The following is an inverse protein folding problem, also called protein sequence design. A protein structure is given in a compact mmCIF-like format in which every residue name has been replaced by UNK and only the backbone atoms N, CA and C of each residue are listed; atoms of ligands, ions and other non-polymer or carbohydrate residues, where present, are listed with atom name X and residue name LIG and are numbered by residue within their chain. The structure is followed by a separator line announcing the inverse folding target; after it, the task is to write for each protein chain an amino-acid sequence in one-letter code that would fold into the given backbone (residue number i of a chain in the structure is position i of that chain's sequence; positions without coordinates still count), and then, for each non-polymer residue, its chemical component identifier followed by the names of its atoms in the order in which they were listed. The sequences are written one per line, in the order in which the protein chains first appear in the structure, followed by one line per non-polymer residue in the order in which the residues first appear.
data_IF_119921722018
#
_entry.id   IF_119921722018
#
_cell.length_a   1.000
_cell.length_b   1.000
_cell.length_c   1.000
_cell.angle_alpha   90.00
_cell.angle_beta   90.00
_cell.angle_gamma   90.00
#
_symmetry.space_group_name_H-M   'P 1'
#
loop_
_entity.id
_entity.type
_entity.pdbx_description
1 polymer ?
#
# COMPACT_ATOMS: atom_id res chain seq x y z
N UNK A 1 -15.34 -3.13 -19.12
CA UNK A 1 -14.32 -4.06 -17.66
C UNK A 1 -14.90 -2.90 -16.42
N UNK A 2 -15.13 -3.70 -15.54
CA UNK A 2 -15.40 -2.66 -14.18
C UNK A 2 -13.89 -2.29 -13.40
N UNK A 3 -13.54 -1.00 -13.37
CA UNK A 3 -12.49 -0.77 -12.72
C UNK A 3 -12.52 -0.87 -11.20
N UNK A 4 -12.10 -1.52 -10.30
CA UNK A 4 -11.95 -1.97 -9.03
C UNK A 4 -11.13 -0.74 -8.87
N UNK A 5 -12.07 -0.10 -7.83
CA UNK A 5 -11.21 1.14 -6.82
C UNK A 5 -11.24 0.79 -5.41
N UNK A 6 -10.04 0.99 -4.55
CA UNK A 6 -10.16 0.50 -3.19
C UNK A 6 -11.81 1.12 -3.04
N UNK A 7 -11.82 0.65 -1.66
CA UNK A 7 -13.19 0.61 -1.18
C UNK A 7 -12.98 1.94 -0.34
N UNK A 8 -13.98 3.29 -0.21
CA UNK A 8 -13.81 3.82 0.68
C UNK A 8 -14.46 3.30 1.97
N UNK A 9 -13.36 3.28 3.07
CA UNK A 9 -14.10 2.91 4.73
C UNK A 9 -15.28 2.97 5.05
N UNK A 10 -15.92 1.88 5.12
CA UNK A 10 -17.15 2.31 5.85
C UNK A 10 -17.19 3.05 7.52
N UNK A 11 -17.06 4.20 7.70
CA UNK A 11 -16.62 4.69 8.85
C UNK A 11 -15.50 5.77 8.79
N UNK A 12 -14.32 5.90 7.83
CA UNK A 12 -12.96 6.39 7.96
C UNK A 12 -12.95 7.67 7.44
N UNK A 13 -11.44 8.18 7.61
CA UNK A 13 -11.01 9.31 6.91
C UNK A 13 -10.74 9.16 5.70
N UNK A 14 -10.50 9.82 4.69
CA UNK A 14 -10.39 9.52 3.51
C UNK A 14 -8.67 9.93 3.22
N UNK A 15 -8.21 9.51 2.38
CA UNK A 15 -6.65 9.69 1.89
C UNK A 15 -6.23 11.41 1.79
N UNK A 16 -7.46 12.45 1.46
CA UNK A 16 -7.06 13.95 1.48
C UNK A 16 -7.50 14.24 2.74
N UNK A 17 -8.23 13.52 4.10
CA UNK A 17 -8.46 13.85 5.25
C UNK A 17 -7.53 13.68 5.89
N UNK A 18 -6.54 12.82 6.16
CA UNK A 18 -4.73 12.16 5.98
C UNK A 18 -3.77 12.98 5.97
N UNK A 19 -4.03 13.51 4.31
CA UNK A 19 -3.15 14.22 4.16
C UNK A 19 -3.10 15.18 4.43
N UNK A 20 -4.12 16.55 4.41
CA UNK A 20 -4.41 17.64 4.88
C UNK A 20 -3.47 17.65 6.58
N UNK A 21 -3.77 16.52 7.88
CA UNK A 21 -3.50 16.63 8.62
C UNK A 21 -1.81 16.55 8.77
N UNK A 22 -1.28 15.45 7.44
CA UNK A 22 0.20 15.32 7.17
C UNK A 22 1.00 16.39 7.11
N UNK A 23 0.46 17.11 6.20
CA UNK A 23 0.74 18.38 5.79
C UNK A 23 1.25 19.53 6.26
N UNK A 24 0.43 19.48 8.00
CA UNK A 24 0.25 20.88 8.69
C UNK A 24 1.46 19.98 9.75
N UNK A 25 1.66 18.92 9.98
CA UNK A 25 3.38 18.81 11.05
C UNK A 25 4.41 18.20 10.20
N UNK A 26 5.13 19.04 10.17
CA UNK A 26 6.78 18.89 9.38
C UNK A 26 7.27 17.30 9.76
N UNK A 27 7.27 16.72 10.92
CA UNK A 27 7.65 16.16 11.02
C UNK A 27 7.04 14.69 10.27
N UNK A 28 5.70 14.42 10.85
CA UNK A 28 4.85 13.36 10.00
C UNK A 28 5.01 13.81 8.38
N UNK A 29 4.98 14.51 8.00
CA UNK A 29 5.31 15.26 6.17
C UNK A 29 6.48 14.55 5.73
N UNK A 30 7.49 14.77 6.70
CA UNK A 30 8.87 13.78 6.25
C UNK A 30 8.86 12.23 6.11
N UNK A 31 8.15 12.07 7.57
CA UNK A 31 7.95 10.20 7.77
C UNK A 31 7.06 9.76 6.37
N UNK A 32 5.98 10.44 5.74
CA UNK A 32 5.53 10.12 4.70
C UNK A 32 6.10 10.51 3.56
N UNK A 33 7.15 11.49 3.32
CA UNK A 33 7.67 11.51 1.92
C UNK A 33 8.59 10.49 2.24
N UNK A 34 9.73 9.71 2.94
CA UNK A 34 10.78 9.13 2.73
C UNK A 34 9.91 7.47 3.01
N UNK A 35 8.48 7.21 2.98
CA UNK A 35 8.22 5.93 2.98
C UNK A 35 7.76 6.25 1.24
N UNK A 36 7.17 6.77 0.75
CA UNK A 36 7.33 6.86 -0.69
C UNK A 36 8.58 6.92 -1.28
N UNK A 37 9.44 7.27 -1.15
CA UNK A 37 11.05 7.19 -1.22
C UNK A 37 11.29 5.23 -1.13
N UNK A 38 11.10 5.01 0.42
CA UNK A 38 11.15 3.77 0.42
C UNK A 38 10.37 2.33 -0.02
N UNK A 39 8.89 2.92 -0.61
CA UNK A 39 8.06 2.63 -1.28
C UNK A 39 8.65 1.79 -2.82
N UNK A 40 9.34 3.37 -3.68
CA UNK A 40 9.75 3.10 -4.69
C UNK A 40 10.73 2.59 -4.83
N UNK A 41 11.83 2.05 -4.44
CA UNK A 41 12.80 1.34 -3.72
C UNK A 41 12.79 0.05 -3.89
N UNK A 42 11.73 -0.20 -2.77
CA UNK A 42 11.26 -1.36 -2.66
C UNK A 42 10.98 -2.08 -4.32
N UNK A 43 9.82 -1.59 -4.97
CA UNK A 43 9.56 -1.68 -6.03
C UNK A 43 10.09 -1.86 -7.28
N UNK A 44 11.22 -1.35 -7.39
CA UNK A 44 12.93 -1.64 -7.94
C UNK A 44 12.99 -3.16 -8.31
N UNK A 45 13.36 -3.25 -6.12
CA UNK A 45 13.73 -4.18 -5.79
C UNK A 45 12.61 -5.75 -6.50
N UNK A 46 11.50 -5.63 -6.10
CA UNK A 46 10.53 -6.72 -6.08
C UNK A 46 10.25 -6.97 -8.07
N UNK A 47 10.13 -5.85 -8.97
CA UNK A 47 10.39 -5.50 -10.32
C UNK A 47 11.59 -6.76 -10.79
N UNK A 48 12.13 -6.36 -10.27
CA UNK A 48 13.75 -7.12 -10.65
C UNK A 48 13.64 -8.56 -10.77
N UNK A 49 13.21 -8.44 -9.02
CA UNK A 49 12.97 -10.35 -8.42
C UNK A 49 11.95 -10.67 -9.80
N UNK A 50 10.73 -9.92 -10.00
CA UNK A 50 9.87 -10.68 -11.06
C UNK A 50 10.50 -10.92 -12.50
N UNK A 51 11.54 -10.05 -12.75
CA UNK A 51 11.87 -10.20 -14.46
C UNK A 51 12.77 -11.63 -14.18
N UNK A 52 13.48 -11.66 -13.45
CA UNK A 52 14.37 -13.10 -13.06
C UNK A 52 13.41 -14.08 -12.86
N UNK A 53 12.30 -14.15 -12.21
CA UNK A 53 11.42 -15.05 -11.92
C UNK A 53 10.69 -15.33 -13.76
N UNK A 54 10.58 -14.35 -14.41
CA UNK A 54 10.00 -14.22 -15.89
C UNK A 54 10.99 -15.31 -16.72
N UNK A 55 12.16 -15.41 -16.66
CA UNK A 55 13.33 -15.16 -16.84
C UNK A 55 12.98 -15.10 -18.59
N UNK A 56 12.99 -14.17 -19.00
CA UNK A 56 12.62 -13.65 -19.80
C UNK A 56 11.32 -14.15 -20.75
N UNK A 57 10.37 -14.20 -20.29
CA UNK A 57 8.87 -14.73 -20.87
C UNK A 57 7.99 -14.10 -19.93
N UNK A 58 7.03 -13.36 -20.68
CA UNK A 58 6.92 -12.81 -22.14
C UNK A 58 8.27 -11.44 -22.61
N UNK A 59 8.49 -11.92 -23.84
CA UNK A 59 10.02 -10.98 -23.94
C UNK A 59 9.16 -9.44 -23.77
N UNK A 60 7.79 -9.13 -24.43
CA UNK A 60 7.56 -7.58 -24.10
C UNK A 60 6.99 -7.22 -22.65
N UNK A 61 6.54 -8.10 -22.10
CA UNK A 61 6.58 -8.00 -20.41
C UNK A 61 8.08 -7.34 -19.92
N UNK A 62 8.45 -8.29 -19.65
CA UNK A 62 9.83 -8.02 -19.43
C UNK A 62 10.45 -6.66 -19.95
N UNK A 63 10.13 -6.18 -21.32
CA UNK A 63 10.79 -4.90 -21.87
C UNK A 63 9.74 -3.86 -21.04
N UNK A 64 8.63 -4.14 -20.90
CA UNK A 64 7.70 -3.18 -20.29
C UNK A 64 8.07 -3.21 -18.25
N UNK A 65 7.72 -4.32 -17.82
CA UNK A 65 9.11 -4.18 -16.63
C UNK A 65 10.48 -3.12 -16.37
N UNK A 66 11.38 -3.73 -17.20
CA UNK A 66 12.31 -2.96 -16.87
C UNK A 66 12.78 -1.44 -17.42
N UNK A 67 11.70 -0.73 -18.46
CA UNK A 67 11.31 0.91 -17.97
C UNK A 67 10.84 0.97 -17.16
N UNK A 68 9.86 0.42 -16.29
CA UNK A 68 8.90 0.53 -15.14
C UNK A 68 9.88 0.49 -14.37
N UNK A 69 10.86 -0.05 -14.17
CA UNK A 69 11.92 -0.03 -13.27
C UNK A 69 13.00 1.38 -13.27
N UNK A 70 12.86 1.58 -14.29
CA UNK A 70 13.67 2.71 -14.47
C UNK A 70 12.90 3.74 -13.96
N UNK A 71 11.81 3.85 -14.18
CA UNK A 71 10.58 4.86 -13.48
C UNK A 71 10.90 5.05 -12.34
N UNK A 72 10.78 4.02 -11.32
CA UNK A 72 11.02 3.71 -9.96
C UNK A 72 11.91 4.26 -9.36
N UNK A 73 13.21 3.73 -10.01
CA UNK A 73 14.36 4.48 -9.64
C UNK A 73 14.39 5.99 -10.19
N UNK A 74 13.94 6.38 -10.64
CA UNK A 74 14.33 7.65 -10.99
C UNK A 74 13.02 9.06 -9.89
N UNK A 75 11.72 7.84 -9.54
CA UNK A 75 10.79 8.38 -8.77
C UNK A 75 11.22 8.41 -7.18
N UNK A 76 12.39 7.21 -6.95
CA UNK A 76 13.21 6.66 -5.43
C UNK A 76 14.05 8.55 -5.59
N UNK A 77 14.69 8.61 -6.79
CA UNK A 77 15.97 9.17 -6.78
C UNK A 77 15.38 10.89 -6.28
N UNK A 78 14.47 11.36 -7.17
CA UNK A 78 13.36 12.61 -7.10
C UNK A 78 13.32 12.88 -5.45
N UNK A 79 12.73 11.95 -4.77
CA UNK A 79 12.32 12.11 -3.59
C UNK A 79 13.46 12.11 -2.43
N UNK A 80 14.48 11.21 -2.73
CA UNK A 80 15.91 11.30 -2.27
C UNK A 80 16.40 12.88 -1.77
N UNK A 81 16.64 13.42 -3.36
CA UNK A 81 16.91 14.14 -3.66
C UNK A 81 16.17 15.58 -2.55
N UNK A 82 14.61 15.46 -2.89
CA UNK A 82 13.89 16.39 -2.03
C UNK A 82 13.73 16.33 -0.29
N UNK A 83 14.10 15.13 -0.40
CA UNK A 83 14.25 15.08 1.71
C UNK A 83 15.90 15.33 2.04
N UNK A 84 16.74 15.35 1.13
CA UNK A 84 17.78 15.88 1.73
C UNK A 84 17.65 17.45 1.49
N UNK A 85 17.51 17.68 0.58
CA UNK A 85 17.69 19.10 0.17
C UNK A 85 16.47 19.86 1.75
N UNK A 86 15.33 19.07 2.02
CA UNK A 86 14.61 19.88 3.20
C UNK A 86 15.18 19.14 4.69
N UNK A 87 16.52 18.90 4.63
CA UNK A 87 17.12 18.21 5.58
C UNK A 87 16.35 17.42 6.26
N UNK A 88 15.78 16.51 5.81
CA UNK A 88 14.90 15.26 6.33
C UNK A 88 15.94 13.97 7.03
N UNK A 89 15.14 12.86 7.39
CA UNK A 89 15.97 11.65 7.75
C UNK A 89 15.80 10.90 6.32
N UNK A 90 16.72 10.26 6.06
CA UNK A 90 16.26 9.35 4.64
C UNK A 90 16.81 7.55 5.31
N UNK A 91 16.99 7.83 6.64
CA UNK A 91 17.22 6.19 7.01
C UNK A 91 15.33 5.37 6.81
N UNK A 92 15.65 4.35 7.10
CA UNK A 92 14.14 3.48 7.14
C UNK A 92 13.24 3.89 7.71
N UNK A 93 11.93 4.21 7.36
CA UNK A 93 11.12 5.31 8.23
C UNK A 93 10.23 4.31 9.32
N UNK A 94 10.30 4.84 10.00
CA UNK A 94 9.65 4.17 11.34
C UNK A 94 8.12 3.94 11.37
N UNK A 95 7.90 2.27 11.91
CA UNK A 95 6.32 1.80 12.23
C UNK A 95 6.11 0.65 11.15
N UNK A 96 4.69 -0.34 11.27
CA UNK A 96 4.72 -0.69 10.23
C UNK A 96 4.83 -0.54 9.05
N UNK A 97 5.52 -0.93 7.79
CA UNK A 97 4.92 -0.66 6.78
C UNK A 97 3.78 -1.49 5.38
N UNK A 98 2.84 -0.22 5.61
CA UNK A 98 1.71 -1.04 4.55
C UNK A 98 1.91 -2.13 3.28
N UNK A 99 3.47 -2.06 2.88
CA UNK A 99 4.16 -2.71 2.09
C UNK A 99 4.17 -3.93 2.63
N UNK A 100 5.26 -4.38 3.74
CA UNK A 100 5.45 -5.49 4.86
C UNK A 100 4.20 -6.24 4.85
N UNK A 101 3.05 -5.89 5.50
CA UNK A 101 1.90 -5.94 5.41
C UNK A 101 0.95 -6.77 4.16
N UNK A 102 1.10 -6.18 3.00
CA UNK A 102 0.73 -6.55 1.64
C UNK A 102 1.40 -7.44 1.46
N UNK A 103 3.02 -7.58 1.52
CA UNK A 103 3.57 -8.90 1.44
C UNK A 103 3.13 -10.26 2.11
N UNK A 104 3.33 -9.87 3.77
CA UNK A 104 2.83 -10.82 4.37
C UNK A 104 0.90 -11.68 3.98
N UNK A 105 0.18 -10.72 3.58
CA UNK A 105 -1.13 -11.16 3.05
C UNK A 105 -1.32 -11.63 1.20
N UNK A 106 -0.24 -11.36 0.75
CA UNK A 106 -0.06 -12.04 -0.64
C UNK A 106 0.41 -13.91 -0.34
N UNK A 107 -0.44 -14.12 -1.34
CA UNK A 107 -0.15 -15.68 -1.47
C UNK A 107 1.20 -16.68 -1.62
N UNK A 108 1.75 -17.25 -0.32
CA UNK A 108 3.25 -17.73 -0.39
C UNK A 108 2.55 -19.03 -1.75
N UNK A 109 1.68 -19.05 -2.49
CA UNK A 109 1.25 -20.06 -3.66
C UNK A 109 1.88 -19.85 -4.98
N UNK A 110 2.65 -18.08 -4.97
CA UNK A 110 3.22 -17.75 -6.43
C UNK A 110 4.56 -18.97 -6.84
N UNK A 111 4.82 -19.94 -5.89
CA UNK A 111 5.76 -20.55 -6.12
C UNK A 111 5.64 -22.04 -7.31
N UNK A 112 5.35 -21.44 -8.36
CA UNK A 112 6.43 -22.10 -9.83
C UNK A 112 6.08 -21.81 -10.90
N UNK A 113 6.80 -20.51 -11.70
CA UNK A 113 6.10 -20.02 -12.96
C UNK A 113 6.57 -21.05 -14.09
N UNK A 114 6.91 -22.35 -13.99
CA UNK A 114 7.57 -23.51 -14.32
C UNK A 114 6.12 -24.47 -14.57
N UNK A 115 5.09 -24.44 -13.64
CA UNK A 115 3.69 -25.11 -13.60
C UNK A 115 2.68 -24.63 -13.87
N UNK A 116 2.89 -23.23 -13.66
CA UNK A 116 1.47 -22.16 -15.08
C UNK A 116 1.65 -20.52 -14.46
N UNK A 117 2.17 -20.26 -15.50
CA UNK A 117 2.99 -18.92 -15.97
C UNK A 117 2.25 -18.08 -16.09
N UNK A 118 1.12 -18.50 -16.62
CA UNK A 118 -0.17 -17.27 -17.07
C UNK A 118 -1.20 -17.25 -15.64
N UNK A 119 -1.55 -18.05 -14.80
CA UNK A 119 -1.93 -17.65 -13.58
C UNK A 119 -0.74 -16.59 -12.53
N UNK A 120 0.58 -16.85 -12.76
CA UNK A 120 1.32 -16.23 -12.17
C UNK A 120 1.36 -14.50 -12.57
N UNK A 121 1.57 -14.97 -14.08
CA UNK A 121 1.33 -13.16 -14.93
C UNK A 121 0.42 -12.70 -14.21
N UNK A 122 -0.75 -13.22 -14.30
CA UNK A 122 -2.45 -12.74 -13.59
C UNK A 122 -1.95 -12.14 -12.54
N UNK A 123 -1.68 -12.79 -11.75
CA UNK A 123 -1.74 -12.68 -10.16
C UNK A 123 -0.44 -11.14 -9.90
N UNK A 124 0.35 -11.38 -10.58
CA UNK A 124 1.66 -10.62 -10.35
C UNK A 124 1.26 -9.21 -11.02
N UNK A 125 0.72 -9.19 -12.07
CA UNK A 125 0.13 -8.00 -13.12
C UNK A 125 -0.98 -7.43 -12.32
N UNK A 126 -1.80 -8.31 -11.22
CA UNK A 126 -2.89 -7.48 -10.32
C UNK A 126 -2.55 -6.75 -9.66
N UNK A 127 -1.43 -7.57 -8.63
CA UNK A 127 -0.67 -6.98 -7.59
C UNK A 127 -0.26 -5.88 -8.04
N UNK A 128 0.33 -5.71 -8.91
CA UNK A 128 1.62 -4.33 -9.01
C UNK A 128 0.38 -2.94 -9.20
N UNK A 129 -0.47 -3.49 -10.43
CA UNK A 129 -1.58 -2.78 -10.69
C UNK A 129 -2.60 -2.17 -9.67
N UNK A 130 -2.53 -2.62 -8.54
CA UNK A 130 -3.25 -2.50 -7.25
C UNK A 130 -2.36 -1.43 -6.17
N UNK A 131 -1.35 -1.79 -6.24
CA UNK A 131 -0.23 -1.48 -5.14
C UNK A 131 -0.16 0.20 -6.30
N UNK A 132 0.05 0.42 -7.50
CA UNK A 132 0.37 1.47 -8.12
C UNK A 132 -0.90 2.66 -8.26
N UNK A 133 -2.08 1.94 -8.20
CA UNK A 133 -3.54 2.81 -7.62
C UNK A 133 -3.27 3.37 -6.67
N UNK A 134 -3.39 3.00 -5.39
CA UNK A 134 -2.92 3.44 -4.17
C UNK A 134 -1.84 4.40 -4.01
N UNK A 135 -0.85 4.49 -4.91
CA UNK A 135 0.37 5.33 -4.83
C UNK A 135 -0.26 6.38 -5.54
N UNK A 136 -1.05 6.31 -6.70
CA UNK A 136 -1.96 7.61 -7.42
C UNK A 136 -2.77 8.23 -6.79
N UNK A 137 -3.56 7.06 -5.34
CA UNK A 137 -4.55 8.18 -4.90
C UNK A 137 -4.02 9.04 -3.65
N UNK A 138 -2.76 8.45 -3.57
CA UNK A 138 -2.56 9.11 -2.57
C UNK A 138 -1.23 10.02 -2.92
N UNK A 139 -0.94 10.42 -4.03
CA UNK A 139 -0.06 11.27 -4.48
C UNK A 139 -1.07 12.58 -5.12
N UNK A 140 -2.27 12.32 -5.59
CA UNK A 140 -3.52 12.87 -5.62
C UNK A 140 -4.10 13.63 -4.72
N UNK A 141 -4.71 12.77 -3.34
CA UNK A 141 -4.71 13.37 -2.01
C UNK A 141 -3.48 14.41 -1.78
N UNK A 142 -2.24 13.92 -1.65
CA UNK A 142 -1.00 14.86 -1.35
C UNK A 142 -0.99 15.83 -2.17
N UNK A 143 -1.17 16.55 -3.06
CA UNK A 143 -0.95 17.09 -4.29
C UNK A 143 -2.38 18.47 -4.04
N UNK A 144 -3.62 17.49 -3.58
CA UNK A 144 -4.80 18.61 -3.51
C UNK A 144 -4.72 18.32 -1.53
N UNK A 145 -3.61 18.21 -0.56
CA UNK A 145 -3.38 18.79 0.55
C UNK A 145 -2.53 19.84 0.60
N UNK A 146 -1.61 20.16 -0.37
CA UNK A 146 -0.53 20.90 -0.46
C UNK A 146 -0.69 22.58 -1.33
N UNK A 147 -2.04 22.08 -1.89
CA UNK A 147 -2.60 23.20 -2.73
C UNK A 147 -3.39 23.55 -1.71
N UNK A 148 -4.12 23.26 -0.86
CA UNK A 148 -4.46 24.22 0.54
C UNK A 148 -3.92 24.39 1.57
N UNK A 149 -2.52 24.33 2.05
CA UNK A 149 -1.44 24.39 2.80
C UNK A 149 -1.30 26.09 2.21
N UNK A 150 -0.58 26.65 3.50
CA UNK A 150 0.55 27.57 3.05
C UNK A 150 1.50 27.45 1.96
N UNK A 151 1.54 28.14 1.29
CA UNK A 151 2.39 28.22 0.09
C UNK A 151 3.72 28.31 0.44
N UNK A 152 4.32 27.68 1.09
CA UNK A 152 6.16 28.04 2.10
C UNK A 152 6.64 27.58 0.78
N UNK A 153 8.10 27.80 0.47
CA UNK A 153 9.07 27.13 -0.37
C UNK A 153 9.38 25.63 -0.18
N UNK A 154 8.98 24.65 0.65
CA UNK A 154 8.72 24.01 0.89
C UNK A 154 7.96 23.02 0.57
N UNK A 155 6.53 23.33 1.13
CA UNK A 155 5.48 22.97 0.46
C UNK A 155 5.25 22.69 -1.11
N UNK A 156 5.72 24.05 -1.55
CA UNK A 156 5.73 24.31 -2.99
C UNK A 156 6.84 23.56 -3.40
N UNK A 157 7.89 22.81 -3.19
CA UNK A 157 9.25 21.93 -3.77
C UNK A 157 8.40 20.57 -3.75
N UNK A 158 7.52 20.40 -2.44
CA UNK A 158 7.20 18.92 -2.28
C UNK A 158 6.33 18.60 -3.30
N UNK A 159 5.04 19.66 -3.58
CA UNK A 159 4.29 19.55 -4.55
C UNK A 159 5.08 19.52 -5.92
N UNK A 160 5.66 20.01 -6.28
CA UNK A 160 6.44 20.38 -7.80
C UNK A 160 7.37 18.81 -7.79
N UNK A 161 7.63 18.05 -6.89
CA UNK A 161 8.16 17.15 -7.00
C UNK A 161 6.79 15.54 -7.02
N UNK A 162 5.81 15.83 -6.51
CA UNK A 162 5.14 15.09 -6.39
C UNK A 162 4.54 14.55 -7.88
N UNK A 163 4.48 16.17 -8.19
CA UNK A 163 3.14 16.69 -9.67
C UNK A 163 4.52 16.17 -10.79
N UNK A 164 5.69 15.51 -10.21
CA UNK A 164 6.60 15.10 -11.59
C UNK A 164 6.52 13.92 -11.34
N UNK A 165 6.14 12.68 -10.39
CA UNK A 165 6.07 11.79 -10.22
C UNK A 165 4.36 11.06 -10.53
N UNK A 166 3.66 11.90 -10.27
CA UNK A 166 2.25 11.22 -10.71
C UNK A 166 1.56 11.10 -12.17
N UNK A 167 2.20 11.52 -12.90
CA UNK A 167 2.03 11.59 -14.96
C UNK A 167 2.67 10.07 -15.23
N UNK A 168 3.63 9.64 -14.51
CA UNK A 168 4.34 8.25 -14.48
C UNK A 168 3.75 7.26 -13.62
N UNK A 169 3.66 7.09 -12.53
CA UNK A 169 2.32 6.38 -12.03
C UNK A 169 0.94 6.08 -12.19
N UNK A 170 0.57 7.40 -13.19
CA UNK A 170 -0.84 6.94 -13.98
C UNK A 170 -0.55 5.97 -14.68
N UNK A 171 0.78 5.89 -15.82
CA UNK A 171 0.97 5.54 -16.82
C UNK A 171 1.23 4.13 -16.30
N UNK A 172 2.05 3.68 -14.95
CA UNK A 172 1.89 1.87 -14.59
C UNK A 172 0.69 1.95 -14.50
N UNK A 173 -0.44 2.37 -13.84
CA UNK A 173 -1.73 1.49 -14.01
C UNK A 173 -2.73 1.55 -14.85
N UNK A 174 -1.95 2.77 -15.74
CA UNK A 174 -2.72 2.27 -17.33
C UNK A 174 -2.05 1.32 -18.42
N UNK A 175 -0.77 0.91 -17.47
CA UNK A 175 -0.22 -0.06 -18.60
C UNK A 175 -0.96 -1.31 -17.98
N UNK A 176 -0.81 -1.84 -16.79
CA UNK A 176 -1.25 -2.98 -15.64
C UNK A 176 -2.82 -3.21 -16.60
N UNK A 177 -3.13 -2.40 -15.97
CA UNK A 177 -4.87 -2.44 -16.81
C UNK A 177 -4.58 -3.15 -18.46
N UNK A 178 -3.60 -2.53 -19.18
CA UNK A 178 -3.96 -3.21 -20.30
C UNK A 178 -3.35 -4.43 -20.43
N UNK A 179 -2.24 -4.87 -19.93
CA UNK A 179 -1.73 -5.99 -19.87
C UNK A 179 -3.04 -7.22 -19.49
N UNK A 180 -3.33 -6.86 -18.23
CA UNK A 180 -4.98 -7.40 -17.80
C UNK A 180 -5.95 -7.38 -18.72
N UNK A 181 -6.28 -6.44 -19.22
CA UNK A 181 -7.14 -6.82 -20.21
C UNK A 181 -7.22 -7.72 -21.50
N UNK A 182 -5.49 -7.31 -21.78
CA UNK A 182 -5.39 -8.54 -23.25
C UNK A 182 -5.87 -9.94 -22.87
N UNK A 183 -5.40 -10.19 -21.62
CA UNK A 183 -5.48 -11.57 -20.97
C UNK A 183 -6.68 -11.94 -20.91
N UNK A 184 -7.42 -11.33 -20.25
CA UNK A 184 -9.20 -11.50 -20.36
C UNK A 184 -9.82 -11.68 -21.01
N UNK A 185 -9.12 -11.12 -22.63
CA UNK A 185 -10.25 -10.89 -23.85
C UNK A 185 -9.51 -12.04 -24.44
N UNK A 186 -8.42 -13.09 -24.23
CA UNK A 186 -8.08 -14.69 -24.98
C UNK A 186 -9.15 -15.55 -24.93
N UNK A 187 -9.81 -15.50 -23.55
CA UNK A 187 -11.22 -16.39 -23.58
C UNK A 187 -12.19 -16.36 -22.59
N UNK A 188 -13.47 -16.36 -21.87
CA UNK A 188 -13.96 -16.12 -21.30
C UNK A 188 -13.11 -16.98 -19.50
N UNK A 189 -12.97 -18.14 -19.49
CA UNK A 189 -12.41 -18.72 -18.32
C UNK A 189 -10.93 -17.46 -18.39
N UNK A 190 -10.08 -16.92 -18.84
CA UNK A 190 -9.29 -15.68 -18.69
C UNK A 190 -9.62 -14.46 -18.01
N UNK A 191 -10.88 -14.02 -18.60
CA UNK A 191 -11.56 -13.36 -17.50
C UNK A 191 -11.95 -13.50 -16.70
N UNK A 192 -12.21 -14.52 -16.21
CA UNK A 192 -12.99 -15.02 -14.99
C UNK A 192 -11.47 -14.82 -14.27
N UNK A 193 -10.56 -15.55 -14.63
CA UNK A 193 -9.15 -15.59 -13.66
C UNK A 193 -9.05 -14.22 -13.87
N UNK A 194 -8.74 -13.34 -14.12
CA UNK A 194 -8.44 -11.67 -14.09
C UNK A 194 -9.29 -11.16 -13.31
N UNK A 195 -10.48 -11.35 -13.46
CA UNK A 195 -11.66 -10.93 -12.62
C UNK A 195 -11.32 -11.23 -11.11
N UNK A 196 -11.26 -12.85 -10.90
CA UNK A 196 -10.69 -13.10 -9.54
C UNK A 196 -9.47 -12.65 -9.46
N UNK A 197 -8.71 -12.83 -9.73
CA UNK A 197 -7.40 -12.29 -9.57
C UNK A 197 -7.49 -10.51 -8.53
N UNK A 198 -7.98 -9.79 -9.80
CA UNK A 198 -8.65 -8.31 -9.23
C UNK A 198 -9.37 -8.19 -7.86
N UNK A 199 -10.24 -8.73 -7.88
CA UNK A 199 -10.73 -8.94 -6.44
C UNK A 199 -10.32 -9.15 -5.29
N UNK A 200 -9.45 -10.50 -5.21
CA UNK A 200 -8.34 -10.68 -4.41
C UNK A 200 -7.65 -9.93 -3.93
N UNK A 201 -6.70 -9.02 -4.95
CA UNK A 201 -5.45 -8.39 -4.58
C UNK A 201 -6.21 -6.86 -3.98
N UNK A 202 -7.34 -6.62 -4.82
CA UNK A 202 -8.24 -5.52 -3.79
C UNK A 202 -7.98 -5.44 -2.63
N UNK A 203 -8.95 -6.63 -2.24
CA UNK A 203 -9.43 -7.07 -0.42
C UNK A 203 -8.04 -7.39 0.08
N UNK A 204 -7.18 -7.61 -0.52
CA UNK A 204 -5.92 -7.79 0.12
C UNK A 204 -5.09 -6.28 0.28
N UNK A 205 -5.02 -5.35 -0.65
CA UNK A 205 -4.24 -4.41 -0.38
C UNK A 205 -5.36 -3.40 0.32
N UNK A 206 -6.58 -3.79 0.34
CA UNK A 206 -7.21 -2.98 1.64
C UNK A 206 -7.10 -3.08 2.87
N UNK A 207 -7.03 -4.33 3.09
CA UNK A 207 -6.77 -4.99 4.32
C UNK A 207 -5.17 -4.74 4.51
N UNK A 208 -4.11 -4.55 4.17
CA UNK A 208 -2.65 -3.99 4.34
C UNK A 208 -3.01 -2.64 4.78
N UNK A 209 -3.96 -1.99 4.40
CA UNK A 209 -3.80 -0.04 4.17
C UNK A 209 -4.42 -0.09 5.69
N UNK A 210 -5.82 -0.94 5.61
CA UNK A 210 -6.43 -0.71 6.63
C UNK A 210 -5.54 -1.06 8.06
N UNK A 211 -4.94 -2.06 8.38
CA UNK A 211 -4.30 -2.76 9.23
C UNK A 211 -3.19 -1.98 9.70
N UNK A 212 -2.38 -1.06 8.73
CA UNK A 212 -1.57 -0.15 9.15
C UNK A 212 -1.92 1.17 9.76
N UNK A 213 -3.69 1.90 9.63
CA UNK A 213 -4.22 2.74 9.92
C UNK A 213 -4.80 1.99 11.27
N UNK A 214 -5.21 1.12 11.73
CA UNK A 214 -6.05 0.25 12.57
C UNK A 214 -5.00 -0.25 13.86
N UNK A 215 -4.43 0.62 14.78
CA UNK A 215 -3.95 0.30 16.19
C UNK A 215 -4.95 0.36 17.66
N UNK A 216 -6.46 -0.06 17.02
CA UNK A 216 -7.23 0.33 18.65
C UNK A 216 -7.33 -0.91 19.15
N UNK A 217 -7.95 -1.42 20.55
CA UNK A 217 -8.38 -2.25 20.42
C UNK A 217 -9.18 -3.22 20.06
N UNK A 218 -8.93 -4.49 19.65
CA UNK A 218 -9.89 -5.25 18.78
C UNK A 218 -9.65 -5.25 17.17
N UNK A 219 -8.82 -4.56 16.53
CA UNK A 219 -8.04 -4.33 15.71
C UNK A 219 -7.42 -5.83 14.85
N UNK A 220 -7.01 -6.87 16.02
CA UNK A 220 -6.87 -8.21 16.00
C UNK A 220 -7.68 -9.18 15.45
N UNK A 221 -9.37 -9.05 15.96
CA UNK A 221 -10.18 -9.62 15.00
C UNK A 221 -10.78 -8.91 14.27
N UNK A 222 -11.01 -7.51 14.26
CA UNK A 222 -11.06 -6.99 12.46
C UNK A 222 -10.16 -7.55 11.77
N UNK A 223 -9.06 -7.58 11.97
CA UNK A 223 -7.81 -7.94 10.87
C UNK A 223 -8.42 -9.79 10.67
N UNK A 224 -8.71 -10.45 11.64
CA UNK A 224 -9.22 -11.70 11.29
C UNK A 224 -10.39 -11.73 10.56
N UNK A 225 -11.56 -11.11 10.46
CA UNK A 225 -12.58 -10.66 9.69
C UNK A 225 -12.58 -10.66 8.15
N UNK A 226 -11.34 -9.73 8.55
CA UNK A 226 -10.89 -9.25 7.18
C UNK A 226 -9.91 -10.04 6.05
N UNK A 227 -8.95 -11.31 7.08
CA UNK A 227 -8.33 -12.35 6.54
C UNK A 227 -9.65 -13.03 5.76
N UNK A 228 -10.71 -13.76 6.59
CA UNK A 228 -11.66 -14.16 6.33
C UNK A 228 -12.81 -13.73 4.77
N UNK A 229 -12.85 -12.49 4.96
CA UNK A 229 -13.13 -11.38 3.44
C UNK A 229 -12.30 -12.13 2.56
N UNK A 230 -11.32 -11.80 2.61
CA UNK A 230 -10.03 -12.29 1.77
C UNK A 230 -10.14 -13.73 1.09
N UNK A 231 -9.97 -14.21 1.95
CA UNK A 231 -10.48 -15.78 1.87
C UNK A 231 -11.59 -15.99 1.17
N UNK A 232 -12.98 -15.51 1.15
CA UNK A 232 -14.21 -15.69 0.32
C UNK A 232 -14.09 -14.99 -0.77
N UNK A 233 -12.54 -14.49 -1.32
CA UNK A 233 -12.60 -13.87 -2.75
C UNK A 233 -11.35 -15.06 -3.48
N UNK A 234 -11.44 -16.35 -3.14
CA UNK A 234 -10.87 -17.23 -3.35
C UNK A 234 -11.49 -18.46 -3.56
N UNK A 235 -11.07 -19.51 -4.77
CA UNK A 235 -11.49 -20.75 -4.89
C UNK A 235 -11.87 -21.22 -3.58
N UNK A 236 -12.94 -22.13 -3.36
CA UNK A 236 -13.05 -23.18 -1.74
C UNK A 236 -12.08 -23.92 -1.52
N UNK A 237 -11.06 -24.32 -2.27
CA UNK A 237 -10.24 -25.69 -2.21
C UNK A 237 -9.04 -24.82 -1.67
N UNK A 238 -8.92 -23.38 -1.92
CA UNK A 238 -7.73 -22.85 -1.53
C UNK A 238 -7.88 -22.06 0.03
N UNK A 239 -9.06 -21.59 -0.23
CA UNK A 239 -9.17 -20.79 1.41
C UNK A 239 -8.62 -21.50 2.59
N UNK A 240 -8.91 -22.99 3.29
CA UNK A 240 -8.04 -23.93 4.18
C UNK A 240 -6.61 -23.17 4.43
N UNK A 241 -5.70 -23.37 3.27
CA UNK A 241 -4.25 -23.52 3.52
C UNK A 241 -4.17 -21.66 3.69
N UNK A 242 -5.13 -20.93 2.73
CA UNK A 242 -4.45 -19.78 3.00
C UNK A 242 -4.65 -18.70 4.66
N UNK A 243 -5.92 -19.30 4.98
CA UNK A 243 -6.29 -19.43 6.12
C UNK A 243 -4.67 -20.03 7.42
N UNK A 244 -4.71 -21.18 6.84
CA UNK A 244 -3.93 -21.84 8.27
C UNK A 244 -2.46 -21.25 8.44
N UNK A 245 -1.87 -20.82 7.14
CA UNK A 245 -0.62 -20.18 7.02
C UNK A 245 -0.89 -18.67 7.64
N UNK A 246 -1.60 -17.93 7.60
CA UNK A 246 -1.89 -16.25 7.79
C UNK A 246 -2.68 -16.12 9.40
N UNK A 247 -3.13 -16.93 9.82
CA UNK A 247 -4.02 -16.91 11.04
C UNK A 247 -3.22 -17.03 12.27
N UNK A 248 -2.39 -17.57 12.51
CA UNK A 248 -1.49 -17.50 13.99
C UNK A 248 -0.76 -16.64 13.51
N UNK A 249 -0.44 -15.70 12.81
CA UNK A 249 0.64 -14.61 13.19
C UNK A 249 -0.77 -13.18 13.19
N UNK A 250 -1.93 -13.40 12.27
CA UNK A 250 -2.54 -12.60 12.47
C UNK A 250 -3.49 -12.22 13.77
N UNK A 251 -3.49 -13.36 14.62
CA UNK A 251 -3.98 -13.58 15.87
C UNK A 251 -3.37 -13.35 16.82
N UNK A 252 -1.97 -13.35 16.66
CA UNK A 252 -0.88 -12.85 17.65
C UNK A 252 -0.51 -11.60 17.40
N UNK A 253 -0.24 -10.73 16.52
CA UNK A 253 -0.14 -9.48 15.92
C UNK A 253 1.21 -9.01 16.82
N UNK A 254 2.12 -9.03 16.28
CA UNK A 254 3.34 -8.94 17.25
C UNK A 254 3.63 -7.80 16.67
N UNK A 255 4.04 -7.31 15.56
CA UNK A 255 4.30 -6.28 15.28
C UNK A 255 2.91 -4.61 15.34
N UNK A 256 1.51 -5.22 15.42
CA UNK A 256 0.74 -4.46 15.72
C UNK A 256 1.23 -3.74 17.48
N UNK A 257 1.26 -4.78 18.50
CA UNK A 257 1.58 -4.58 19.69
C UNK A 257 3.21 -4.18 19.82
N UNK A 258 4.11 -3.80 19.25
CA UNK A 258 5.59 -3.56 18.44
C UNK A 258 4.99 -2.02 18.76
N UNK A 259 4.08 -1.40 17.37
CA UNK A 259 3.99 -0.20 17.22
C UNK A 259 2.98 0.93 18.35
N UNK A 260 1.80 -0.15 19.14
CA UNK A 260 1.34 0.45 20.25
C UNK A 260 2.41 0.56 21.09
N UNK A 261 3.20 -0.35 21.53
CA UNK A 261 4.27 0.54 22.60
C UNK A 261 5.11 1.66 22.05
N UNK A 262 5.65 1.57 20.93
CA UNK A 262 6.24 2.93 20.34
C UNK A 262 5.34 4.30 19.91
N UNK A 263 3.85 3.83 19.70
CA UNK A 263 3.20 4.65 19.78
C UNK A 263 3.26 5.60 21.02
N UNK A 264 2.45 4.74 22.39
CA UNK A 264 2.54 5.10 23.85
C UNK A 264 3.52 5.68 24.16
N UNK A 265 5.07 5.11 23.91
CA UNK A 265 6.03 5.94 24.54
C UNK A 265 6.62 7.31 24.00
N UNK A 266 6.57 7.10 22.70
CA UNK A 266 6.63 8.60 22.10
C UNK A 266 5.43 9.79 22.33
N UNK A 267 4.48 9.26 22.56
CA UNK A 267 3.14 10.29 22.97
C UNK A 267 3.67 10.21 24.82
N UNK A 268 3.90 9.37 25.48
CA UNK A 268 4.34 9.85 26.69
C UNK A 268 5.03 10.52 27.02
N UNK A 269 6.44 10.78 26.35
CA UNK A 269 7.83 11.27 26.11
C UNK A 269 7.41 13.03 25.40
N UNK A 270 6.57 12.91 24.90
CA UNK A 270 6.24 14.50 24.20
C UNK A 270 5.17 14.97 25.09
N UNK A 271 3.80 14.61 25.35
CA UNK A 271 3.24 15.00 26.59
C UNK A 271 2.57 14.18 27.13
N UNK A 272 2.72 13.78 28.66
CA UNK A 272 1.93 12.57 29.67
C UNK A 272 0.57 13.11 29.58
N UNK A 273 0.39 14.24 29.82
CA UNK A 273 -0.73 14.91 30.18
C UNK A 273 -2.65 14.64 29.11
N UNK A 274 -1.74 15.11 28.01
CA UNK A 274 -2.53 13.96 26.57
C UNK A 274 -2.95 13.06 26.64
N UNK A 275 -1.49 12.34 26.47
CA UNK A 275 -1.06 11.03 26.46
C UNK A 275 -2.69 10.36 27.43
N UNK A 276 -2.47 10.51 28.99
CA UNK A 276 -3.63 9.87 29.48
C UNK A 276 -4.78 10.52 28.96
N UNK A 277 -5.16 11.65 28.76
CA UNK A 277 -6.31 12.56 28.40
C UNK A 277 -6.96 12.14 26.99
N UNK A 278 -6.25 11.46 25.93
CA UNK A 278 -6.67 11.45 24.41
C UNK A 278 -6.11 10.20 24.37
N UNK A 279 -5.22 9.51 24.06
CA UNK A 279 -4.69 8.33 23.57
C UNK A 279 -5.50 7.27 23.81
N UNK A 280 -5.10 7.20 25.71
CA UNK A 280 -5.62 6.13 26.65
C UNK A 280 -7.18 6.07 26.26
N UNK A 281 -7.62 6.66 26.36
CA UNK A 281 -9.41 6.61 25.26
C UNK A 281 -9.61 6.54 24.55
N UNK A 282 -8.83 6.99 23.52
CA UNK A 282 -8.68 6.31 21.64
C UNK A 282 -8.60 5.19 22.04
N UNK A 283 -7.70 4.30 22.66
CA UNK A 283 -7.54 3.14 22.30
C UNK A 283 -8.15 2.01 23.01
N UNK A 284 -8.64 2.36 24.23
CA UNK A 284 -9.72 1.51 24.57
C UNK A 284 -11.30 1.52 23.96
N UNK A 285 -11.65 2.38 23.24
CA UNK A 285 -12.86 2.56 22.85
C UNK A 285 -12.91 2.65 21.57
N UNK A 286 -12.04 2.82 20.53
CA UNK A 286 -11.78 2.63 19.17
C UNK A 286 -11.60 4.37 18.87
N UNK A 287 -11.69 4.93 17.61
CA UNK A 287 -12.05 5.89 17.06
C UNK A 287 -13.84 5.74 17.06
N UNK A 288 -14.26 6.53 18.04
CA UNK A 288 -16.08 6.52 17.84
C UNK A 288 -16.07 8.38 17.88
N UNK A 289 -16.47 8.31 16.53
CA UNK A 289 -17.76 9.71 16.25
C UNK A 289 -18.16 9.99 16.97
N UNK A 290 -17.81 11.26 17.38
CA UNK A 290 -18.49 12.52 17.91
C UNK A 290 -19.95 12.53 17.37
N UNK A 291 -20.99 12.09 17.89
CA UNK A 291 -22.27 12.53 17.24
C UNK A 291 -22.45 13.91 17.81
N UNK A 292 -22.05 14.94 16.53
CA UNK A 292 -22.92 15.90 17.00
C UNK A 292 -24.46 15.78 16.26
#
# INVERSE_FOLDING_TARGET
MTVIYPRKFQNAISARDVLKRVVSDRELHFITLNRYRYSEQRSCKDLTELIEHLNGQPKQLIKDLSHHISDEARHAMWLTDLLVDLGADIGKPPGSSYIDEFERLLDSENQDPVGNLEDFVISTLATINITEKRGCEYFSAHIYALKQAPQTEENIKIRETIEKILPEEAGHVRWGNRWLAQIADKSPEHRQKVELAKRKYAAIEQAAFESGMDITLGAELRRVATLVEIANQMPVWQRPQYLMERLPQTLLAPELQMVRIQVAQKAWQRDPQTFMEKFVPMFLNGIQKKRD
#
